data_IF_659744514786
#
_entry.id   IF_659744514786
#
_cell.length_a   1.000
_cell.length_b   1.000
_cell.length_c   1.000
_cell.angle_alpha   90.00
_cell.angle_beta   90.00
_cell.angle_gamma   90.00
#
_symmetry.space_group_name_H-M   'P 1'
#
loop_
_entity.id
_entity.type
_entity.pdbx_description
1 polymer ?
#
# COMPACT_ATOMS: atom_id res chain seq x y z
N UNK A 1 -16.17 13.45 -29.51
CA UNK A 1 -15.63 14.55 -30.50
C UNK A 1 -14.41 14.95 -30.21
N UNK A 2 -13.26 13.81 -30.90
CA UNK A 2 -11.71 13.60 -30.43
C UNK A 2 -11.06 14.31 -30.80
N UNK A 3 -10.04 15.35 -29.76
CA UNK A 3 -9.53 16.25 -29.88
C UNK A 3 -7.59 15.49 -30.84
N UNK A 4 -7.99 16.29 -31.37
CA UNK A 4 -6.31 15.83 -32.25
C UNK A 4 -5.28 15.87 -32.36
N UNK A 5 -5.34 17.13 -30.74
CA UNK A 5 -3.57 17.33 -30.31
C UNK A 5 -3.30 16.23 -29.28
N UNK A 6 -3.07 15.17 -29.34
CA UNK A 6 -3.06 14.28 -28.42
C UNK A 6 -1.47 13.36 -28.48
N UNK A 7 -0.72 14.77 -29.22
CA UNK A 7 1.00 13.94 -29.36
C UNK A 7 1.50 14.71 -27.94
N UNK A 8 2.14 13.95 -27.24
CA UNK A 8 3.17 14.60 -26.19
C UNK A 8 4.63 14.99 -26.79
N UNK A 9 4.33 15.93 -28.11
CA UNK A 9 5.71 16.68 -28.67
C UNK A 9 6.58 17.35 -27.79
N UNK A 10 7.50 17.03 -28.04
CA UNK A 10 8.93 17.70 -27.41
C UNK A 10 9.38 18.98 -27.71
N UNK A 11 9.86 19.68 -27.17
CA UNK A 11 9.75 21.24 -26.94
C UNK A 11 9.87 21.88 -28.15
N UNK A 12 10.70 21.20 -29.26
CA UNK A 12 10.74 21.47 -30.62
C UNK A 12 9.96 21.66 -31.35
N UNK A 13 9.48 20.17 -31.78
CA UNK A 13 8.26 20.55 -32.48
C UNK A 13 7.20 21.33 -32.01
N UNK A 14 6.66 21.57 -31.08
CA UNK A 14 5.97 22.51 -30.14
C UNK A 14 6.29 24.08 -30.69
N UNK A 15 7.34 23.83 -30.66
CA UNK A 15 8.28 25.49 -30.33
C UNK A 15 7.88 25.53 -32.17
N UNK A 16 8.09 24.83 -32.92
CA UNK A 16 7.63 25.20 -34.29
C UNK A 16 6.37 25.40 -34.62
N UNK A 17 5.21 24.87 -34.26
CA UNK A 17 4.12 24.87 -33.98
C UNK A 17 3.50 26.63 -33.63
N UNK A 18 4.08 26.87 -32.79
CA UNK A 18 3.33 28.11 -31.97
C UNK A 18 4.47 29.13 -32.90
N UNK A 19 5.52 28.78 -33.34
CA UNK A 19 6.11 29.91 -34.61
C UNK A 19 5.27 30.09 -35.90
N UNK A 20 5.08 29.19 -36.44
CA UNK A 20 3.89 28.88 -37.40
C UNK A 20 2.66 29.58 -37.62
N UNK A 21 1.70 29.23 -36.12
CA UNK A 21 0.76 29.83 -35.26
C UNK A 21 1.01 31.20 -35.44
N UNK A 22 1.85 31.88 -35.20
CA UNK A 22 2.02 33.64 -34.91
C UNK A 22 2.18 33.97 -36.36
N UNK A 23 2.43 33.29 -37.24
CA UNK A 23 2.97 33.44 -39.04
C UNK A 23 4.09 34.03 -39.28
N UNK A 24 5.11 33.54 -38.08
CA UNK A 24 6.73 33.99 -38.25
C UNK A 24 7.45 32.79 -38.62
N UNK A 25 8.53 33.11 -39.68
CA UNK A 25 9.42 32.37 -40.03
C UNK A 25 10.60 32.31 -39.22
N UNK A 26 11.51 30.87 -39.35
CA UNK A 26 12.34 31.03 -38.38
C UNK A 26 13.41 32.32 -38.08
N UNK A 27 13.60 32.62 -39.05
CA UNK A 27 14.51 34.25 -39.84
C UNK A 27 13.86 35.06 -38.65
N UNK A 28 12.62 35.60 -39.45
CA UNK A 28 11.74 36.57 -38.75
C UNK A 28 11.83 36.38 -36.70
N UNK A 29 11.85 35.21 -36.33
CA UNK A 29 11.88 34.79 -34.60
C UNK A 29 12.86 35.02 -34.15
N UNK A 30 14.33 34.29 -35.33
CA UNK A 30 15.48 35.17 -34.45
C UNK A 30 15.44 36.39 -34.64
N UNK A 31 15.36 37.31 -35.12
CA UNK A 31 15.52 38.45 -35.52
C UNK A 31 14.80 38.88 -34.30
N UNK A 32 13.90 38.90 -33.96
CA UNK A 32 13.14 39.30 -32.50
C UNK A 32 13.50 39.07 -31.54
N UNK A 33 14.66 37.97 -31.02
CA UNK A 33 15.18 37.21 -30.11
C UNK A 33 16.46 37.43 -30.13
N UNK A 34 16.77 38.19 -31.09
CA UNK A 34 18.46 38.66 -31.02
C UNK A 34 19.07 38.07 -31.47
N UNK A 35 18.31 36.42 -31.94
CA UNK A 35 19.67 35.40 -31.65
C UNK A 35 19.98 34.86 -33.77
N UNK A 36 20.73 33.77 -34.25
CA UNK A 36 20.91 33.20 -35.42
C UNK A 36 19.78 32.26 -35.88
N UNK A 37 19.58 32.21 -37.10
CA UNK A 37 18.30 31.23 -37.82
C UNK A 37 18.49 29.84 -37.24
N UNK A 38 19.66 29.90 -37.28
CA UNK A 38 20.91 28.29 -36.86
C UNK A 38 20.04 27.69 -35.58
N UNK A 39 20.36 28.47 -34.60
CA UNK A 39 20.08 28.75 -33.09
C UNK A 39 18.59 28.29 -33.40
N UNK A 40 17.51 29.18 -33.58
CA UNK A 40 15.81 28.58 -33.67
C UNK A 40 15.48 27.10 -34.13
N UNK A 41 16.18 26.87 -35.26
CA UNK A 41 16.60 25.59 -36.22
C UNK A 41 16.92 24.17 -35.21
N UNK A 42 17.76 24.88 -34.40
CA UNK A 42 19.04 23.75 -33.69
C UNK A 42 17.71 23.28 -32.47
N UNK A 43 16.66 24.52 -31.72
CA UNK A 43 15.50 24.11 -30.92
C UNK A 43 14.80 23.58 -31.19
N UNK A 44 13.93 23.69 -32.70
CA UNK A 44 13.04 23.59 -33.44
C UNK A 44 13.27 22.07 -33.67
N UNK A 45 14.11 21.29 -33.92
CA UNK A 45 15.06 19.86 -33.96
C UNK A 45 15.49 19.28 -33.02
N UNK A 46 14.94 20.32 -31.33
CA UNK A 46 15.90 19.33 -30.23
C UNK A 46 17.03 19.36 -30.48
N UNK A 47 18.39 19.44 -31.49
CA UNK A 47 19.44 19.51 -30.94
C UNK A 47 20.41 20.53 -30.02
N UNK A 48 19.72 21.39 -29.31
CA UNK A 48 19.63 22.57 -28.17
C UNK A 48 18.76 23.10 -27.82
N UNK A 49 19.08 23.38 -26.85
CA UNK A 49 17.76 23.82 -26.00
C UNK A 49 18.21 25.44 -25.72
N UNK A 50 17.09 26.28 -25.58
CA UNK A 50 17.00 27.77 -25.37
C UNK A 50 17.50 27.69 -23.56
N UNK A 51 18.44 28.53 -23.25
CA UNK A 51 18.67 29.12 -21.59
C UNK A 51 17.07 29.92 -21.28
N UNK A 52 17.81 30.34 -20.07
CA UNK A 52 15.78 30.36 -19.15
C UNK A 52 15.49 32.12 -19.99
N UNK A 53 16.81 32.64 -20.18
CA UNK A 53 16.41 34.04 -20.55
C UNK A 53 15.47 33.85 -22.46
N UNK A 54 16.26 32.91 -23.09
CA UNK A 54 15.73 32.39 -24.59
C UNK A 54 14.11 31.94 -24.33
N UNK A 55 13.96 30.86 -23.20
CA UNK A 55 12.54 30.66 -23.09
C UNK A 55 11.75 31.90 -22.82
N UNK A 56 12.03 33.19 -21.68
CA UNK A 56 11.18 33.96 -21.77
C UNK A 56 10.98 35.03 -22.92
N UNK A 57 12.12 34.75 -23.66
CA UNK A 57 12.32 35.77 -24.99
C UNK A 57 11.13 34.99 -26.18
N UNK A 58 10.95 33.78 -25.75
CA UNK A 58 10.58 32.70 -26.62
C UNK A 58 9.00 32.80 -26.61
N UNK A 59 8.53 33.01 -25.55
CA UNK A 59 6.98 33.30 -24.93
C UNK A 59 6.45 34.52 -24.87
N UNK A 60 7.38 35.66 -25.16
CA UNK A 60 7.27 37.06 -25.48
C UNK A 60 6.87 37.34 -26.74
N UNK A 61 7.86 37.17 -27.81
CA UNK A 61 7.69 36.79 -29.12
C UNK A 61 6.53 36.10 -29.60
N UNK A 62 6.10 35.16 -29.56
CA UNK A 62 5.47 34.32 -29.81
C UNK A 62 3.58 34.43 -29.25
N UNK A 63 3.93 35.58 -28.09
CA UNK A 63 2.25 35.78 -27.20
C UNK A 63 2.20 34.98 -26.53
N UNK A 64 2.16 33.62 -25.85
CA UNK A 64 2.21 33.05 -25.23
C UNK A 64 3.05 32.51 -23.89
N UNK A 65 2.08 31.79 -23.26
CA UNK A 65 2.55 31.19 -21.64
C UNK A 65 4.19 30.42 -21.72
N UNK A 66 4.29 30.89 -20.61
CA UNK A 66 5.90 29.72 -20.64
C UNK A 66 5.33 28.02 -20.86
N UNK A 67 3.88 27.90 -19.96
CA UNK A 67 3.27 26.54 -20.48
C UNK A 67 3.45 26.25 -21.32
N UNK A 68 2.85 27.14 -22.00
CA UNK A 68 2.72 26.58 -23.01
C UNK A 68 3.66 26.61 -24.08
N UNK A 69 4.47 27.17 -23.84
CA UNK A 69 5.79 26.62 -24.88
C UNK A 69 6.42 25.97 -24.72
N UNK A 70 6.92 25.78 -23.10
CA UNK A 70 7.25 24.10 -22.78
C UNK A 70 6.82 23.04 -22.90
N UNK A 71 5.29 23.48 -22.94
CA UNK A 71 4.42 22.32 -22.90
C UNK A 71 4.10 22.35 -21.10
N UNK A 72 3.12 22.24 -20.97
CA UNK A 72 2.56 21.89 -19.83
C UNK A 72 3.29 21.02 -18.54
N UNK A 73 4.10 21.64 -18.00
CA UNK A 73 4.01 21.01 -16.87
C UNK A 73 2.70 20.24 -16.59
N UNK A 74 2.99 19.31 -17.33
CA UNK A 74 1.55 17.88 -16.65
C UNK A 74 1.62 18.05 -15.65
N UNK A 75 0.37 18.54 -14.89
CA UNK A 75 0.45 18.26 -13.78
C UNK A 75 0.64 16.82 -13.04
N UNK A 76 1.70 16.37 -12.32
CA UNK A 76 2.40 15.12 -13.01
C UNK A 76 1.00 13.69 -12.47
N UNK A 77 0.65 13.18 -13.46
CA UNK A 77 -0.32 12.56 -13.50
C UNK A 77 -1.75 12.92 -11.99
N UNK A 78 -2.24 13.20 -11.70
CA UNK A 78 -2.72 13.22 -10.62
C UNK A 78 -3.71 12.03 -10.31
N UNK A 79 -4.21 11.61 -9.14
CA UNK A 79 -4.84 10.16 -9.18
C UNK A 79 -5.86 10.36 -9.95
N UNK A 80 -6.15 9.14 -9.99
CA UNK A 80 -7.87 8.89 -10.50
C UNK A 80 -8.87 9.23 -9.83
N UNK A 81 -9.78 10.27 -10.32
CA UNK A 81 -10.28 11.35 -8.95
C UNK A 81 -11.78 10.37 -9.10
N UNK A 82 -12.24 9.52 -10.24
CA UNK A 82 -13.09 8.17 -10.67
C UNK A 82 -12.91 7.31 -9.50
N UNK A 83 -11.82 6.90 -9.49
CA UNK A 83 -10.76 5.46 -8.65
C UNK A 83 -11.31 6.37 -6.91
N UNK A 84 -10.50 7.29 -6.74
CA UNK A 84 -10.68 7.98 -5.45
C UNK A 84 -11.99 8.33 -4.71
N UNK A 85 -12.35 8.24 -5.86
CA UNK A 85 -14.45 8.66 -5.58
C UNK A 85 -15.07 7.35 -4.95
N UNK A 86 -14.97 5.93 -5.99
CA UNK A 86 -15.37 5.08 -5.27
C UNK A 86 -14.53 4.45 -4.25
N UNK A 87 -12.99 4.30 -3.79
CA UNK A 87 -12.79 4.22 -2.52
C UNK A 87 -13.47 4.73 -1.69
N UNK A 88 -13.52 6.08 -1.50
CA UNK A 88 -14.46 6.89 -0.43
C UNK A 88 -15.88 6.52 -0.06
N UNK A 89 -16.48 6.37 -1.31
CA UNK A 89 -17.84 5.82 -1.27
C UNK A 89 -17.91 4.49 -0.53
N UNK A 90 -16.71 3.13 -0.64
CA UNK A 90 -16.73 1.95 -0.13
C UNK A 90 -16.30 1.85 0.90
N UNK A 91 -16.10 3.23 1.42
CA UNK A 91 -15.08 3.34 2.74
C UNK A 91 -16.49 3.94 3.84
N UNK A 92 -17.08 4.81 3.19
CA UNK A 92 -18.15 5.37 4.22
C UNK A 92 -19.37 4.58 3.61
N UNK A 93 -19.79 3.90 2.96
CA UNK A 93 -21.08 3.19 2.90
C UNK A 93 -20.68 1.54 4.02
N UNK A 94 -19.30 1.21 4.07
CA UNK A 94 -18.64 0.54 5.40
C UNK A 94 -18.94 0.79 6.31
N UNK A 95 -18.62 2.34 7.07
CA UNK A 95 -18.82 2.77 8.37
C UNK A 95 -20.26 2.79 8.36
N UNK A 96 -21.16 3.32 7.28
CA UNK A 96 -22.63 3.27 7.56
C UNK A 96 -22.94 1.72 7.82
N UNK A 97 -22.84 0.79 7.45
CA UNK A 97 -23.32 -0.46 7.57
C UNK A 97 -22.54 -0.88 8.81
N UNK A 98 -21.58 -0.74 9.08
CA UNK A 98 -21.02 -0.97 10.11
C UNK A 98 -21.85 -0.64 11.72
N UNK A 99 -22.26 0.71 11.68
CA UNK A 99 -22.83 1.67 12.97
C UNK A 99 -24.43 0.65 12.66
N UNK A 100 -25.03 0.45 11.47
CA UNK A 100 -26.42 -0.27 11.59
C UNK A 100 -26.16 -1.54 12.29
N UNK A 101 -25.37 -2.05 11.90
CA UNK A 101 -25.13 -3.82 12.61
C UNK A 101 -24.38 -3.58 14.09
N UNK A 102 -23.70 -2.49 14.46
CA UNK A 102 -23.67 -2.29 15.67
C UNK A 102 -24.93 -1.76 16.38
N UNK A 103 -26.12 -0.95 15.90
CA UNK A 103 -27.53 -0.74 16.15
C UNK A 103 -28.26 -1.81 16.15
N UNK A 104 -28.42 -2.61 15.62
CA UNK A 104 -29.22 -4.26 15.58
C UNK A 104 -28.51 -5.33 16.36
N UNK A 105 -27.40 -5.48 16.48
CA UNK A 105 -26.78 -6.28 17.90
C UNK A 105 -26.84 -5.78 19.08
N UNK A 106 -27.22 -4.36 19.48
CA UNK A 106 -27.12 -3.95 20.96
C UNK A 106 -29.01 -4.21 20.90
N UNK A 107 -29.71 -3.84 19.35
CA UNK A 107 -31.21 -3.81 19.79
C UNK A 107 -31.62 -5.32 20.35
N UNK A 108 -30.96 -6.32 19.20
CA UNK A 108 -31.19 -7.58 19.41
C UNK A 108 -30.84 -8.33 21.00
N UNK A 109 -30.08 -7.66 22.12
CA UNK A 109 -29.63 -8.13 22.90
C UNK A 109 -28.66 -8.47 23.19
N UNK A 110 -27.72 -8.55 22.13
CA UNK A 110 -26.40 -9.44 21.77
C UNK A 110 -25.25 -8.58 21.75
N UNK A 111 -24.77 -8.16 22.52
CA UNK A 111 -23.38 -7.01 22.54
C UNK A 111 -22.14 -7.54 22.35
N UNK A 112 -21.92 -8.65 21.96
CA UNK A 112 -20.64 -9.47 21.48
C UNK A 112 -20.70 -9.17 20.63
N UNK A 113 -21.54 -9.25 19.34
CA UNK A 113 -21.72 -9.03 17.95
C UNK A 113 -21.59 -7.74 17.29
N UNK A 114 -21.42 -6.59 18.71
CA UNK A 114 -20.40 -5.14 18.12
C UNK A 114 -19.26 -5.14 17.75
N UNK A 115 -18.66 -6.58 18.38
CA UNK A 115 -16.34 -6.18 18.24
C UNK A 115 -16.26 -6.81 17.38
N UNK A 116 -17.06 -7.55 16.31
CA UNK A 116 -16.56 -7.29 14.78
C UNK A 116 -16.58 -6.68 13.69
N UNK A 117 -17.90 -5.69 13.53
CA UNK A 117 -17.91 -4.80 12.86
C UNK A 117 -16.73 -3.41 13.38
N UNK A 118 -16.94 -3.55 14.64
CA UNK A 118 -15.49 -2.56 15.20
C UNK A 118 -14.40 -3.06 15.14
N UNK A 119 -14.03 -3.94 14.78
CA UNK A 119 -12.40 -4.47 14.98
C UNK A 119 -11.74 -4.12 13.42
N UNK A 120 -13.54 -4.98 12.69
CA UNK A 120 -12.79 -4.29 10.85
C UNK A 120 -12.46 -3.06 10.47
N UNK A 121 -13.46 -2.45 11.18
CA UNK A 121 -13.74 -1.14 10.60
C UNK A 121 -12.26 -0.22 11.50
N UNK A 122 -11.63 -0.36 12.64
CA UNK A 122 -10.66 -0.38 13.23
C UNK A 122 -9.31 -0.42 12.05
N UNK A 123 -9.18 -1.78 11.77
CA UNK A 123 -8.21 -1.96 10.73
C UNK A 123 -8.54 -1.20 9.61
N UNK A 124 -9.42 -1.36 8.66
CA UNK A 124 -9.71 -1.10 7.32
C UNK A 124 -9.32 1.13 7.61
N UNK A 125 -9.78 1.40 9.13
CA UNK A 125 -9.48 2.73 8.98
C UNK A 125 -8.05 3.69 9.32
N UNK A 126 -7.24 2.48 9.88
CA UNK A 126 -6.12 2.05 10.19
C UNK A 126 -5.34 2.20 8.57
N UNK A 127 -5.82 1.89 7.81
CA UNK A 127 -5.08 1.45 6.53
C UNK A 127 -5.45 3.16 5.56
N UNK A 128 -6.82 3.20 5.37
CA UNK A 128 -7.47 4.48 4.38
C UNK A 128 -6.87 5.35 4.80
N UNK A 129 -6.92 5.98 6.13
CA UNK A 129 -6.40 6.95 6.38
C UNK A 129 -4.90 7.75 5.64
N UNK A 130 -3.94 6.72 6.42
CA UNK A 130 -2.50 6.89 5.15
C UNK A 130 -3.05 6.92 4.09
N UNK A 131 -3.28 5.57 3.62
CA UNK A 131 -3.47 5.86 1.91
C UNK A 131 -4.31 6.85 1.27
N UNK A 132 -5.26 7.50 1.74
CA UNK A 132 -5.81 8.49 1.17
C UNK A 132 -5.26 9.53 1.69
N UNK A 133 -4.53 10.33 2.68
CA UNK A 133 -3.41 11.19 3.16
C UNK A 133 -2.31 11.13 2.20
N UNK A 134 -1.68 9.57 1.73
CA UNK A 134 -0.62 10.07 0.55
C UNK A 134 -1.00 10.03 -0.90
N UNK A 135 -2.06 10.03 -1.11
CA UNK A 135 -2.92 10.27 -2.26
C UNK A 135 -3.19 11.70 -2.90
N UNK A 136 -3.80 12.09 -1.48
CA UNK A 136 -4.15 13.86 -1.64
C UNK A 136 -2.24 14.54 -1.69
N UNK A 137 -1.59 13.87 -0.73
CA UNK A 137 -0.20 15.21 -0.82
C UNK A 137 0.38 14.47 -1.74
N UNK A 138 0.68 13.70 -2.49
CA UNK A 138 1.60 13.03 -3.12
C UNK A 138 3.26 12.92 -2.30
N UNK A 139 3.03 12.65 -1.19
CA UNK A 139 4.40 12.11 -0.17
C UNK A 139 3.76 10.31 0.06
N UNK A 140 4.51 9.52 -0.05
CA UNK A 140 4.20 7.86 0.01
C UNK A 140 5.23 7.50 1.08
N UNK A 141 5.78 8.41 1.79
CA UNK A 141 6.75 8.08 3.01
C UNK A 141 5.94 6.83 3.67
N UNK A 142 4.85 7.00 4.34
CA UNK A 142 4.01 5.86 5.06
C UNK A 142 3.64 4.55 3.79
N UNK A 143 4.02 4.71 3.38
CA UNK A 143 4.19 3.13 2.24
C UNK A 143 4.94 2.78 2.37
N UNK A 144 4.70 1.14 2.76
CA UNK A 144 5.90 0.17 3.43
C UNK A 144 6.68 -0.38 1.89
N UNK A 145 7.91 -0.08 2.61
CA UNK A 145 9.01 -0.22 1.37
C UNK A 145 8.96 0.41 0.08
N UNK A 146 8.24 1.61 0.12
CA UNK A 146 8.88 2.55 -0.72
C UNK A 146 10.27 3.55 -0.08
N UNK A 147 11.16 3.60 -1.13
CA UNK A 147 12.37 4.78 -0.97
C UNK A 147 12.33 5.82 -1.79
N UNK A 148 12.69 7.07 -1.31
CA UNK A 148 12.63 8.28 -1.73
C UNK A 148 13.76 8.32 -3.05
N UNK A 149 15.13 7.36 -3.01
CA UNK A 149 16.16 7.52 -3.52
C UNK A 149 15.72 6.73 -4.76
N UNK A 150 14.78 6.02 -4.94
CA UNK A 150 14.47 4.72 -6.21
C UNK A 150 13.43 5.74 -7.47
N UNK A 151 13.69 5.54 -8.51
CA UNK A 151 12.98 6.20 -9.83
C UNK A 151 11.38 5.91 -9.86
N UNK A 152 10.40 5.88 -9.52
CA UNK A 152 9.39 5.09 -9.15
C UNK A 152 8.55 6.37 -10.50
N UNK A 153 8.06 5.26 -11.35
CA UNK A 153 6.79 5.87 -12.39
C UNK A 153 5.48 6.13 -11.59
N UNK A 154 5.44 7.80 -11.03
CA UNK A 154 4.49 8.04 -10.34
C UNK A 154 3.02 7.98 -10.89
N UNK A 155 2.82 8.00 -11.82
CA UNK A 155 1.40 7.53 -12.67
C UNK A 155 0.88 6.31 -12.04
N UNK A 156 1.73 5.06 -12.25
CA UNK A 156 1.63 3.93 -11.64
C UNK A 156 1.98 3.39 -10.44
N UNK A 157 2.50 4.39 -9.38
CA UNK A 157 2.63 4.32 -8.00
C UNK A 157 1.17 4.78 -7.45
N UNK A 158 0.35 6.14 -7.93
CA UNK A 158 -0.43 6.74 -7.59
C UNK A 158 -1.67 5.82 -7.66
N UNK A 159 -2.01 4.81 -8.65
CA UNK A 159 -2.29 3.70 -9.30
C UNK A 159 -2.71 2.75 -8.38
N UNK A 160 -1.29 2.40 -7.88
CA UNK A 160 -1.34 1.34 -7.34
C UNK A 160 -2.07 1.59 -5.94
N UNK A 161 -1.88 2.56 -4.87
CA UNK A 161 -1.94 3.01 -3.75
C UNK A 161 -3.33 2.66 -4.16
N UNK A 162 -4.10 3.58 -4.92
CA UNK A 162 -5.59 3.65 -4.49
C UNK A 162 -5.92 2.12 -5.07
N UNK A 163 -5.41 1.30 -5.85
CA UNK A 163 -5.82 -0.23 -6.12
C UNK A 163 -5.79 -0.96 -4.62
N UNK A 164 -4.53 -0.70 -3.92
CA UNK A 164 -4.62 -1.16 -2.71
C UNK A 164 -5.62 -0.45 -1.73
N UNK A 165 -6.21 0.91 -1.67
CA UNK A 165 -7.13 0.83 -1.09
C UNK A 165 -8.65 0.38 -1.30
N UNK A 166 -8.66 0.10 -2.51
CA UNK A 166 -10.08 0.05 -3.20
C UNK A 166 -9.89 -1.55 -2.68
N UNK A 167 -8.88 -2.64 -2.99
CA UNK A 167 -9.05 -3.97 -2.49
C UNK A 167 -9.20 -4.09 -1.12
N UNK A 168 -8.56 -3.64 0.03
CA UNK A 168 -8.62 -3.27 1.44
C UNK A 168 -10.15 -2.95 1.77
N UNK A 169 -10.63 -2.16 1.17
CA UNK A 169 -11.95 -1.74 1.09
C UNK A 169 -13.34 -2.47 1.01
N UNK A 170 -12.73 -3.48 -0.09
CA UNK A 170 -13.85 -4.43 -0.85
C UNK A 170 -13.72 -5.41 0.36
N UNK A 171 -12.58 -6.31 0.55
CA UNK A 171 -12.22 -7.31 1.80
C UNK A 171 -13.01 -7.02 2.84
N UNK A 172 -12.64 -5.96 3.45
CA UNK A 172 -13.44 -5.22 4.59
C UNK A 172 -15.20 -5.18 4.59
N UNK A 173 -15.57 -4.94 3.24
CA UNK A 173 -16.89 -4.94 3.32
C UNK A 173 -17.46 -6.38 2.96
N UNK A 174 -16.88 -6.93 2.77
CA UNK A 174 -17.12 -8.54 2.16
C UNK A 174 -17.34 -9.06 3.44
N UNK A 175 -16.16 -9.36 3.98
CA UNK A 175 -15.89 -9.94 5.67
C UNK A 175 -16.82 -8.97 6.53
N UNK A 176 -17.10 -7.79 6.44
CA UNK A 176 -18.71 -7.46 7.00
C UNK A 176 -20.10 -7.86 6.99
N UNK A 177 -20.10 -8.20 5.61
CA UNK A 177 -21.50 -8.91 5.55
C UNK A 177 -21.39 -10.14 5.45
N UNK A 178 -20.28 -11.03 5.32
CA UNK A 178 -20.03 -12.47 5.65
C UNK A 178 -20.12 -12.73 7.18
N UNK A 179 -19.41 -11.85 8.21
CA UNK A 179 -20.04 -11.48 9.32
C UNK A 179 -21.16 -11.42 9.84
N UNK A 180 -22.04 -11.00 9.54
CA UNK A 180 -23.14 -10.75 9.88
C UNK A 180 -24.35 -11.50 9.41
N UNK A 181 -23.86 -12.05 8.18
CA UNK A 181 -24.98 -13.16 8.13
C UNK A 181 -24.96 -14.40 8.62
N UNK A 182 -23.28 -15.02 9.07
CA UNK A 182 -23.40 -16.15 9.59
C UNK A 182 -23.24 -15.95 11.01
N UNK A 183 -23.40 -14.66 11.73
CA UNK A 183 -23.83 -14.53 12.92
C UNK A 183 -24.85 -15.02 13.26
N UNK A 184 -25.85 -14.39 12.68
CA UNK A 184 -27.42 -14.26 12.54
C UNK A 184 -28.12 -15.60 13.37
N UNK A 185 -27.44 -17.09 12.46
CA UNK A 185 -28.17 -18.12 13.01
C UNK A 185 -27.00 -18.56 14.51
N UNK A 186 -25.72 -18.21 14.46
CA UNK A 186 -24.91 -18.97 15.45
C UNK A 186 -25.43 -18.52 17.07
N UNK A 187 -25.31 -19.57 18.17
CA UNK A 187 -25.54 -19.54 19.20
C UNK A 187 -23.99 -18.75 20.07
N UNK A 188 -24.15 -18.49 21.01
CA UNK A 188 -23.10 -17.61 21.93
C UNK A 188 -22.21 -18.44 22.14
N UNK A 189 -22.15 -19.72 22.09
CA UNK A 189 -20.87 -21.14 22.02
C UNK A 189 -20.28 -21.16 20.44
N UNK A 190 -21.35 -21.21 19.86
CA UNK A 190 -20.47 -21.09 17.95
C UNK A 190 -20.17 -19.66 17.56
N UNK A 191 -20.05 -18.79 18.28
CA UNK A 191 -19.68 -17.54 18.34
C UNK A 191 -18.56 -17.51 18.82
N UNK A 192 -17.96 -17.97 20.02
CA UNK A 192 -16.70 -17.83 20.71
C UNK A 192 -16.24 -18.27 19.80
N UNK A 193 -16.07 -19.51 19.00
CA UNK A 193 -15.50 -19.83 18.32
C UNK A 193 -14.81 -19.28 16.39
N UNK A 194 -16.63 -18.94 16.50
CA UNK A 194 -16.17 -18.02 14.95
C UNK A 194 -15.71 -16.86 14.38
N UNK A 195 -15.65 -16.19 15.62
CA UNK A 195 -15.34 -14.70 16.04
C UNK A 195 -13.88 -14.47 15.30
N UNK A 196 -12.90 -15.11 16.46
CA UNK A 196 -11.51 -15.24 16.07
C UNK A 196 -11.44 -16.10 14.64
N UNK A 197 -11.60 -16.96 14.22
CA UNK A 197 -12.09 -17.41 12.32
C UNK A 197 -12.18 -16.17 11.08
N UNK A 198 -13.59 -15.42 11.66
CA UNK A 198 -13.55 -14.37 10.78
C UNK A 198 -12.63 -13.48 10.77
N UNK A 199 -11.89 -13.18 12.00
CA UNK A 199 -11.25 -11.28 12.17
C UNK A 199 -9.79 -12.42 11.15
N UNK A 200 -9.80 -13.56 11.66
CA UNK A 200 -7.99 -14.18 10.63
C UNK A 200 -8.78 -14.74 9.22
N UNK A 201 -9.65 -14.47 8.97
CA UNK A 201 -9.87 -14.56 7.51
C UNK A 201 -9.59 -13.21 6.76
N UNK A 202 -10.77 -12.28 7.43
CA UNK A 202 -10.50 -10.83 7.04
C UNK A 202 -9.07 -10.45 6.82
N UNK A 203 -7.88 -10.56 8.00
CA UNK A 203 -6.75 -10.39 7.83
C UNK A 203 -5.44 -11.11 6.78
N UNK A 204 -5.90 -11.75 6.96
CA UNK A 204 -5.55 -13.13 5.71
C UNK A 204 -5.88 -12.22 4.44
N UNK A 205 -7.14 -12.20 4.27
CA UNK A 205 -7.50 -11.26 2.98
C UNK A 205 -7.34 -10.16 2.60
N UNK A 206 -6.97 -9.54 3.32
CA UNK A 206 -6.39 -8.19 3.41
C UNK A 206 -4.96 -8.22 3.03
N UNK A 207 -4.34 -8.72 3.87
CA UNK A 207 -2.63 -9.06 3.67
C UNK A 207 -2.38 -9.65 2.15
N UNK A 208 -3.06 -10.93 1.85
CA UNK A 208 -2.97 -11.11 0.16
C UNK A 208 -3.35 -10.07 -0.54
N UNK A 209 -4.44 -9.09 -0.29
CA UNK A 209 -5.22 -8.33 -1.20
C UNK A 209 -3.97 -7.31 -1.37
N UNK A 210 -3.47 -7.14 -0.62
CA UNK A 210 -1.72 -5.72 -0.94
C UNK A 210 -1.22 -6.80 -1.14
N UNK A 211 -0.82 -7.36 -0.89
CA UNK A 211 0.44 -8.48 -2.03
C UNK A 211 0.69 -8.83 -3.31
N UNK A 212 -0.92 -8.96 -3.64
CA UNK A 212 -1.52 -9.21 -4.86
C UNK A 212 -1.24 -7.60 -6.23
N UNK A 213 -1.75 -6.84 -5.13
CA UNK A 213 -1.80 -5.62 -5.72
C UNK A 213 -0.19 -4.97 -6.01
N UNK A 214 0.59 -5.37 -5.09
CA UNK A 214 1.77 -4.90 -5.00
C UNK A 214 2.70 -5.25 -6.01
N UNK A 215 2.74 -7.27 -6.04
CA UNK A 215 3.41 -7.63 -7.31
C UNK A 215 2.17 -7.50 -8.70
N UNK A 216 1.32 -7.35 -9.03
CA UNK A 216 0.81 -6.83 -10.08
C UNK A 216 1.52 -5.66 -10.70
N UNK A 217 1.95 -4.30 -10.03
CA UNK A 217 1.84 -3.15 -10.38
C UNK A 217 3.70 -3.06 -10.30
N UNK A 218 4.24 -3.72 -9.46
CA UNK A 218 5.51 -3.62 -9.38
C UNK A 218 6.65 -3.81 -10.24
N UNK A 219 6.36 -4.66 -11.61
CA UNK A 219 7.19 -4.60 -13.10
C UNK A 219 6.94 -3.18 -13.41
N UNK A 220 5.97 -2.61 -13.67
CA UNK A 220 5.43 -1.06 -14.17
C UNK A 220 6.09 -0.03 -13.14
N UNK A 221 6.40 -0.70 -11.75
CA UNK A 221 6.73 0.75 -11.06
C UNK A 221 7.95 1.22 -11.29
N UNK A 222 8.95 0.11 -11.14
CA UNK A 222 10.31 0.61 -11.29
C UNK A 222 10.86 -0.05 -12.38
N UNK A 223 11.30 1.18 -13.59
CA UNK A 223 10.61 1.06 -14.64
C UNK A 223 13.21 0.06 -15.06
N UNK A 224 13.92 0.67 -14.08
CA UNK A 224 15.13 0.37 -14.07
C UNK A 224 15.23 -1.02 -13.86
N UNK A 225 15.86 -2.16 -14.50
CA UNK A 225 16.30 -3.46 -14.03
C UNK A 225 16.84 -3.97 -12.52
N UNK A 226 17.50 -2.64 -12.78
CA UNK A 226 18.65 -3.21 -11.12
C UNK A 226 17.94 -2.72 -10.14
N UNK A 227 17.21 -1.39 -10.36
CA UNK A 227 16.29 -0.89 -8.98
C UNK A 227 15.40 -1.93 -8.27
N UNK A 228 14.55 -2.54 -9.84
CA UNK A 228 13.96 -3.59 -9.70
C UNK A 228 14.26 -5.08 -8.94
N UNK A 229 15.41 -5.60 -8.96
CA UNK A 229 16.13 -6.66 -8.41
C UNK A 229 16.72 -5.99 -7.01
N UNK A 230 16.64 -4.89 -6.82
CA UNK A 230 16.85 -4.81 -5.49
C UNK A 230 15.81 -4.66 -4.38
N UNK A 231 14.82 -3.73 -5.11
CA UNK A 231 13.49 -3.82 -4.58
C UNK A 231 13.16 -5.53 -4.16
N UNK A 232 13.42 -6.29 -4.84
CA UNK A 232 13.07 -7.76 -4.51
C UNK A 232 14.33 -8.58 -3.49
N UNK A 233 14.89 -7.81 -3.26
CA UNK A 233 16.13 -8.81 -2.06
C UNK A 233 15.32 -8.99 -1.27
N UNK A 234 14.74 -7.88 -0.60
CA UNK A 234 14.12 -8.13 0.99
C UNK A 234 12.93 -9.35 0.67
N UNK A 235 12.20 -9.51 -0.44
CA UNK A 235 11.06 -10.60 -0.85
C UNK A 235 11.27 -12.10 0.09
N UNK A 236 12.25 -12.42 -0.19
CA UNK A 236 12.49 -13.63 1.02
C UNK A 236 12.38 -13.62 2.39
N UNK A 237 12.74 -11.96 2.88
CA UNK A 237 12.88 -11.96 4.17
C UNK A 237 11.39 -11.93 4.60
N UNK A 238 10.99 -11.05 3.69
CA UNK A 238 9.23 -10.76 4.08
C UNK A 238 8.45 -12.23 3.73
N UNK A 239 8.45 -13.08 3.17
CA UNK A 239 8.00 -14.78 3.07
C UNK A 239 8.19 -14.77 4.02
N UNK A 240 9.33 -15.32 4.17
CA UNK A 240 9.57 -15.84 5.64
C UNK A 240 8.80 -16.15 7.06
N UNK A 241 9.15 -14.13 7.40
CA UNK A 241 8.30 -13.90 8.53
C UNK A 241 7.16 -13.27 8.82
N UNK A 242 6.60 -13.36 7.15
CA UNK A 242 5.43 -13.29 7.23
C UNK A 242 4.73 -14.73 7.38
N UNK A 243 5.41 -15.91 6.99
CA UNK A 243 4.90 -17.37 7.49
C UNK A 243 4.70 -17.56 8.65
N UNK A 244 6.08 -17.41 9.29
CA UNK A 244 6.23 -17.41 10.83
C UNK A 244 4.91 -16.70 11.68
N UNK A 245 4.97 -15.31 10.98
CA UNK A 245 3.45 -14.48 11.80
C UNK A 245 2.25 -15.46 11.99
N UNK A 246 2.09 -15.87 10.09
CA UNK A 246 0.63 -16.93 9.96
C UNK A 246 0.75 -18.06 10.95
N UNK A 247 1.91 -18.81 11.00
CA UNK A 247 1.74 -19.44 12.03
C UNK A 247 1.62 -19.49 13.42
N UNK A 248 2.15 -18.72 13.94
CA UNK A 248 1.74 -17.94 15.57
C UNK A 248 0.59 -17.33 15.56
N UNK A 249 0.10 -16.80 14.83
CA UNK A 249 -1.38 -16.29 14.52
C UNK A 249 -2.54 -17.59 14.50
N UNK A 250 -2.03 -18.86 13.53
CA UNK A 250 -2.72 -20.15 13.63
C UNK A 250 -2.56 -21.41 14.80
N UNK A 251 -1.65 -21.08 15.57
CA UNK A 251 -2.03 -21.19 16.89
C UNK A 251 -2.06 -20.94 18.11
N UNK A 252 -2.27 -19.80 17.57
CA UNK A 252 -3.25 -19.01 18.69
C UNK A 252 -4.35 -19.53 18.84
N UNK A 253 -5.27 -19.45 18.04
CA UNK A 253 -6.53 -20.07 16.99
C UNK A 253 -6.46 -21.61 17.45
N UNK A 254 -5.68 -22.38 16.81
CA UNK A 254 -5.45 -23.73 16.80
C UNK A 254 -5.50 -24.06 18.29
N UNK A 255 -4.50 -24.09 18.80
CA UNK A 255 -4.91 -24.21 20.62
C UNK A 255 -5.76 -23.78 21.31
N UNK A 256 -6.33 -22.83 21.32
CA UNK A 256 -7.82 -22.22 21.72
C UNK A 256 -8.90 -23.48 21.28
N UNK A 257 -9.18 -23.42 19.96
CA UNK A 257 -10.26 -24.96 19.79
C UNK A 257 -10.20 -25.95 19.98
N UNK A 258 -8.66 -26.81 20.18
CA UNK A 258 -8.29 -27.96 20.38
C UNK A 258 -8.38 -27.90 21.73
N UNK A 259 -7.96 -27.08 22.67
CA UNK A 259 -7.64 -27.32 23.96
C UNK A 259 -8.96 -26.89 24.87
N UNK A 260 -10.19 -26.33 23.83
CA UNK A 260 -11.34 -25.70 24.44
C UNK A 260 -11.46 -24.50 25.70
N UNK A 261 -10.18 -23.98 25.05
CA UNK A 261 -9.72 -22.65 25.93
C UNK A 261 -10.84 -21.24 25.46
N UNK A 262 -11.79 -21.11 26.36
CA UNK A 262 -12.84 -20.19 25.85
C UNK A 262 -12.41 -18.75 26.09
N UNK A 263 -12.67 -17.86 24.90
CA UNK A 263 -12.38 -16.44 24.68
C UNK A 263 -12.75 -15.63 25.84
N UNK A 264 -11.65 -14.30 26.08
CA UNK A 264 -11.79 -13.35 27.43
C UNK A 264 -11.86 -14.47 28.40
N UNK A 265 -10.86 -15.35 28.61
CA UNK A 265 -10.56 -15.81 30.06
C UNK A 265 -9.17 -16.10 30.45
N UNK A 266 -9.31 -15.76 31.70
CA UNK A 266 -7.57 -16.06 32.43
C UNK A 266 -6.51 -17.18 31.39
N UNK A 267 -7.50 -18.26 30.88
CA UNK A 267 -6.80 -18.97 30.52
C UNK A 267 -6.38 -18.92 28.72
N UNK A 268 -7.48 -17.75 28.05
CA UNK A 268 -7.12 -17.71 27.05
C UNK A 268 -6.08 -16.13 26.44
N UNK A 269 -6.32 -15.23 28.18
CA UNK A 269 -5.06 -14.34 28.45
C UNK A 269 -3.49 -14.72 28.64
N UNK A 270 -3.71 -16.11 29.44
CA UNK A 270 -2.21 -16.54 29.84
C UNK A 270 -1.77 -16.75 27.89
N UNK A 271 -2.65 -17.88 27.46
CA UNK A 271 -1.96 -18.44 26.55
C UNK A 271 -1.59 -17.18 25.39
N UNK A 272 -2.59 -16.17 25.32
CA UNK A 272 -2.20 -14.61 24.34
C UNK A 272 -0.88 -14.28 24.86
N UNK A 273 -0.74 -13.96 26.56
CA UNK A 273 0.66 -13.12 26.45
C UNK A 273 1.78 -14.67 26.37
N UNK A 274 1.95 -15.63 25.98
CA UNK A 274 3.13 -16.34 25.15
C UNK A 274 2.79 -15.94 24.05
N UNK A 275 2.12 -15.79 22.97
CA UNK A 275 1.88 -15.68 21.94
C UNK A 275 2.20 -14.74 20.96
N UNK A 276 2.19 -13.61 21.69
CA UNK A 276 1.95 -12.02 21.88
C UNK A 276 3.60 -10.97 21.41
N UNK A 277 4.48 -12.24 22.51
CA UNK A 277 5.58 -11.81 22.45
C UNK A 277 6.37 -12.35 21.14
N UNK A 278 6.45 -13.19 20.53
CA UNK A 278 6.36 -13.92 19.44
C UNK A 278 6.08 -13.37 18.30
N UNK A 279 4.69 -12.51 18.67
CA UNK A 279 4.33 -12.29 17.04
C UNK A 279 4.69 -10.57 17.03
N UNK A 280 5.08 -9.88 17.99
CA UNK A 280 5.71 -8.72 18.32
C UNK A 280 7.41 -8.76 18.04
N UNK A 281 8.14 -9.91 18.40
CA UNK A 281 9.47 -10.36 18.01
C UNK A 281 9.38 -10.44 16.68
N UNK A 282 8.68 -11.61 15.76
CA UNK A 282 8.20 -12.22 14.59
C UNK A 282 8.46 -10.24 13.51
N UNK A 283 7.43 -9.46 13.77
CA UNK A 283 7.00 -8.62 13.46
C UNK A 283 8.23 -6.95 13.80
N UNK A 284 9.22 -7.28 14.59
CA UNK A 284 10.52 -6.51 14.87
C UNK A 284 11.54 -6.91 14.05
N UNK A 285 11.71 -8.09 13.90
CA UNK A 285 12.65 -9.06 13.35
C UNK A 285 12.64 -9.18 11.47
N UNK A 286 11.10 -9.00 10.91
CA UNK A 286 11.02 -8.98 9.88
C UNK A 286 11.20 -7.33 9.12
N UNK A 287 11.23 -6.42 9.55
CA UNK A 287 11.64 -4.64 10.20
C UNK A 287 13.03 -5.21 9.39
N UNK A 288 13.96 -5.33 10.84
CA UNK A 288 15.28 -5.37 10.65
C UNK A 288 15.80 -6.32 9.73
N UNK A 289 15.80 -7.58 9.64
CA UNK A 289 16.17 -8.35 8.27
C UNK A 289 15.98 -7.73 7.09
N UNK A 290 14.57 -7.14 6.48
CA UNK A 290 14.47 -6.38 5.32
C UNK A 290 15.50 -5.04 5.24
N UNK A 291 15.77 -4.36 6.47
CA UNK A 291 16.31 -3.13 6.11
C UNK A 291 17.93 -4.16 5.91
N UNK A 292 18.32 -5.30 6.70
CA UNK A 292 19.80 -5.87 6.37
C UNK A 292 19.97 -6.48 4.90
N UNK A 293 18.95 -6.96 4.26
CA UNK A 293 18.69 -7.79 2.72
C UNK A 293 18.77 -6.30 1.69
N UNK A 294 18.42 -5.47 1.88
CA UNK A 294 18.07 -4.07 0.90
C UNK A 294 19.76 -3.97 1.04
N UNK A 295 20.28 -3.61 2.39
CA UNK A 295 21.32 -2.96 2.71
C UNK A 295 22.77 -4.22 1.92
N UNK A 296 22.71 -5.22 1.91
CA UNK A 296 22.76 -6.32 1.22
C UNK A 296 22.94 -6.31 -0.37
N UNK A 297 22.07 -5.57 -0.82
CA UNK A 297 21.67 -5.86 -2.12
C UNK A 297 22.23 -4.55 -2.73
N UNK A 298 21.98 -3.13 -1.95
CA UNK A 298 22.81 -2.26 -2.62
C UNK A 298 24.33 -2.21 -2.73
N UNK A 299 25.07 -3.09 -1.76
CA UNK A 299 26.47 -3.67 -1.74
C UNK A 299 26.94 -4.72 -2.97
N UNK A 300 25.41 -5.03 -3.93
CA UNK A 300 25.94 -6.15 -5.14
C UNK A 300 25.75 -7.75 -4.25
N UNK A 301 25.98 -7.97 -2.71
CA UNK A 301 25.93 -8.72 -2.54
C UNK A 301 24.08 -9.65 -2.14
N UNK A 302 24.11 -10.61 -2.18
CA UNK A 302 23.21 -12.08 -1.93
C UNK A 302 22.81 -11.60 -0.46
N UNK A 303 21.31 -11.60 0.00
CA UNK A 303 20.99 -11.85 1.66
C UNK A 303 20.95 -13.27 1.67
N UNK A 304 21.73 -13.12 3.05
CA UNK A 304 21.87 -14.36 4.19
C UNK A 304 21.57 -14.11 5.36
N UNK A 305 20.83 -14.96 5.97
CA UNK A 305 20.59 -15.07 7.35
C UNK A 305 21.44 -15.20 8.07
N UNK A 306 21.96 -14.00 9.06
CA UNK A 306 22.81 -13.93 9.82
C UNK A 306 23.09 -15.13 11.29
N UNK A 307 23.65 -14.70 12.39
CA UNK A 307 23.39 -15.49 13.83
C UNK A 307 22.28 -15.29 14.40
N UNK A 308 21.98 -13.57 14.31
CA UNK A 308 20.57 -13.02 14.89
C UNK A 308 19.40 -13.38 14.25
N UNK A 309 19.41 -13.66 12.91
CA UNK A 309 18.20 -14.12 12.34
C UNK A 309 17.64 -15.76 12.76
N UNK A 310 19.02 -16.49 13.22
CA UNK A 310 18.88 -17.96 13.90
C UNK A 310 18.34 -17.97 15.03
N UNK A 311 18.86 -16.95 16.08
CA UNK A 311 18.19 -16.92 17.58
C UNK A 311 17.71 -16.22 17.87
N UNK A 312 16.24 -15.38 16.95
CA UNK A 312 15.15 -14.86 17.04
C UNK A 312 14.17 -15.29 16.38
N UNK A 313 14.43 -16.24 15.35
CA UNK A 313 13.82 -17.50 15.09
C UNK A 313 13.47 -18.25 16.37
N UNK A 314 14.63 -18.85 17.31
CA UNK A 314 14.50 -19.98 17.80
C UNK A 314 13.78 -19.18 19.15
N UNK A 315 14.02 -18.08 19.23
CA UNK A 315 12.80 -17.21 20.14
C UNK A 315 11.64 -17.17 19.82
N UNK A 316 11.26 -16.98 18.84
CA UNK A 316 9.64 -16.92 18.11
C UNK A 316 9.38 -18.48 18.32
N UNK A 317 10.36 -19.68 18.02
CA UNK A 317 9.70 -20.99 18.04
C UNK A 317 9.62 -21.59 19.40
N UNK A 318 10.30 -20.60 20.68
CA UNK A 318 10.62 -20.64 22.45
C UNK A 318 9.31 -19.94 22.44
N UNK A 319 8.81 -19.20 22.05
CA UNK A 319 7.26 -18.30 22.40
C UNK A 319 6.06 -19.41 21.63
N UNK A 320 5.95 -20.10 20.66
CA UNK A 320 5.35 -20.78 20.17
C UNK A 320 5.17 -22.03 21.00
N UNK A 321 6.21 -23.16 21.34
CA UNK A 321 6.27 -24.15 22.65
C UNK A 321 6.12 -23.15 23.59
N UNK A 322 6.16 -22.56 24.43
CA UNK A 322 5.76 -21.99 26.20
C UNK A 322 4.10 -21.74 25.84
N UNK A 323 3.46 -21.52 24.17
CA UNK A 323 2.52 -21.23 24.22
C UNK A 323 1.66 -22.16 24.05
N UNK A 324 2.14 -23.39 23.54
CA UNK A 324 1.39 -24.87 23.70
C UNK A 324 1.33 -25.41 25.37
N UNK A 325 2.62 -25.05 25.46
CA UNK A 325 2.66 -25.97 27.03
C UNK A 325 1.50 -25.05 27.97
N UNK A 326 1.63 -23.81 27.89
CA UNK A 326 0.20 -23.24 28.75
C UNK A 326 -1.12 -23.61 27.81
N UNK A 327 -1.25 -23.86 26.99
CA UNK A 327 -3.04 -24.49 26.50
C UNK A 327 -2.76 -25.74 27.09
N UNK A 328 -1.61 -26.59 26.88
CA UNK A 328 -1.83 -27.67 27.80
C UNK A 328 -1.86 -28.00 29.42
N UNK A 329 -1.29 -26.73 30.27
CA UNK A 329 -1.40 -26.92 31.07
C UNK A 329 -2.64 -26.39 31.60
N UNK A 330 -3.64 -25.84 30.76
CA UNK A 330 -4.63 -24.76 30.77
C UNK A 330 -6.05 -26.33 30.89
N UNK A 331 -5.55 -27.42 29.90
CA UNK A 331 -6.59 -28.32 29.65
C UNK A 331 -6.48 -29.60 30.87
N UNK A 332 -5.19 -29.81 31.68
CA UNK A 332 -4.47 -30.17 32.11
C UNK A 332 -5.01 -29.65 34.17
N UNK A 333 -6.25 -28.62 34.36
CA UNK A 333 -6.14 -27.46 35.04
C UNK A 333 -5.45 -27.27 36.49
N UNK A 334 -4.18 -26.73 35.63
CA UNK A 334 -3.25 -26.44 36.10
C UNK A 334 -2.63 -24.51 36.47
N UNK A 335 -3.72 -24.07 35.21
CA UNK A 335 -3.70 -22.75 35.37
C UNK A 335 -5.33 -22.45 34.88
N UNK A 336 -5.54 -21.83 36.34
CA UNK A 336 -6.74 -21.33 36.50
C UNK A 336 -8.14 -21.54 35.55
N UNK A 337 -8.60 -22.68 36.24
CA UNK A 337 -10.04 -22.46 35.37
C UNK A 337 -10.95 -21.83 35.87
#
# INVERSE_FOLDING_TARGET
MENPNRTSEGFGPRLAGLRRAAGLTQQQLAERLYVTRQAVSRWESGRTQPDLAGLQGLAQALGCTLEQLVGGLEPPAGPDEGLRRTCRWVFWSKVLLAAVQIGLWLWMGKPAGVWLPAILLLCDGSVYLPLEAMVRSGDFTLLAGFDRRLHYHRPTLIRMVQMIDLTVQLNGLAWILIGFLLCLPMSAETWQWGFPVLVVGYILGMLVGIFMVNFKYNSSLLPDEGERRRSHASLPVLVIWGVVFCIQLGLCIGLAVVYRIPNNTPGALVQMGWGMPGMVLSFALLFWEMHRADKSAQAGAHWRPGRAFWLLLAGCLLCAAMQWGAAIAYADGGILH
#
